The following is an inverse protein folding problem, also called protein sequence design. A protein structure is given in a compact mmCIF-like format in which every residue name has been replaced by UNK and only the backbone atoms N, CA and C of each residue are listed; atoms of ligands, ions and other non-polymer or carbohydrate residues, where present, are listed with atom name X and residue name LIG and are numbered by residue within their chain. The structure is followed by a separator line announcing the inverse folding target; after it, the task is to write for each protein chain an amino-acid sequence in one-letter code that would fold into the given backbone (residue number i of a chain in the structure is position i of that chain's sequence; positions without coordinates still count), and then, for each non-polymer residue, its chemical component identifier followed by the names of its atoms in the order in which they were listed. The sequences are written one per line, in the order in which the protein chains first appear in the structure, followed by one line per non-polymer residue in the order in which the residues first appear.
data_IF_386539791973
#
_entry.id   IF_386539791973
#
_cell.length_a   1.000
_cell.length_b   1.000
_cell.length_c   1.000
_cell.angle_alpha   90.00
_cell.angle_beta   90.00
_cell.angle_gamma   90.00
#
_symmetry.space_group_name_H-M   'P 1'
#
loop_
_entity.id
_entity.type
_entity.pdbx_description
1 polymer ?
#
# COMPACT_ATOMS: atom_id res chain seq x y z
N UNK A 1 6.43 18.14 -7.72
CA UNK A 1 7.58 18.54 -6.54
C UNK A 1 7.92 16.69 -6.46
N UNK A 2 9.06 16.62 -5.34
CA UNK A 2 9.49 15.22 -5.74
C UNK A 2 9.35 14.84 -4.15
N UNK A 3 9.12 13.34 -4.06
CA UNK A 3 8.93 13.25 -2.69
C UNK A 3 10.55 12.77 -2.51
N UNK A 4 11.27 12.57 -0.99
CA UNK A 4 12.39 11.76 -0.76
C UNK A 4 11.76 10.61 -0.52
N UNK A 5 12.96 9.91 -0.45
CA UNK A 5 12.43 8.20 -0.23
C UNK A 5 12.39 8.24 1.41
N UNK A 6 12.93 9.34 2.08
CA UNK A 6 12.30 9.28 3.92
C UNK A 6 10.59 9.54 3.31
N UNK A 7 10.48 10.76 2.75
CA UNK A 7 8.47 10.41 2.88
C UNK A 7 8.00 9.44 2.08
N UNK A 8 8.42 8.98 1.11
CA UNK A 8 7.95 7.68 0.70
C UNK A 8 7.93 6.61 1.60
N UNK A 9 8.94 6.12 2.12
CA UNK A 9 9.45 5.54 3.44
C UNK A 9 8.06 5.44 4.56
N UNK A 10 7.59 7.36 5.17
CA UNK A 10 6.53 7.29 6.11
C UNK A 10 5.64 7.32 5.65
N UNK A 11 4.91 7.25 4.41
CA UNK A 11 3.49 7.29 3.14
C UNK A 11 3.38 5.71 3.46
N UNK A 12 4.51 5.00 3.09
CA UNK A 12 4.18 3.24 3.04
C UNK A 12 3.74 2.85 4.36
N UNK A 13 4.79 3.56 5.34
CA UNK A 13 4.54 2.99 6.78
C UNK A 13 3.17 3.25 7.35
N UNK A 14 2.14 4.51 7.14
CA UNK A 14 1.22 4.81 7.24
C UNK A 14 0.31 4.06 6.54
N UNK A 15 0.56 3.14 5.00
CA UNK A 15 -0.47 2.70 4.79
C UNK A 15 -0.48 1.03 5.95
N UNK A 16 0.92 0.24 5.65
CA UNK A 16 0.99 -0.43 6.80
C UNK A 16 0.20 -0.80 7.86
N UNK A 17 0.11 0.44 9.00
CA UNK A 17 -0.54 0.97 9.67
C UNK A 17 -2.63 0.88 9.53
N UNK A 18 -2.22 0.73 8.64
CA UNK A 18 -3.87 0.67 8.43
C UNK A 18 -4.46 -0.32 7.96
N UNK A 19 -3.76 -1.63 7.46
CA UNK A 19 -3.73 -2.67 6.99
C UNK A 19 -4.84 -3.67 8.00
N UNK A 20 -4.07 -3.66 9.63
CA UNK A 20 -4.88 -4.29 10.24
C UNK A 20 -6.37 -3.96 10.22
N UNK A 21 -6.38 -2.46 10.23
CA UNK A 21 -8.03 -1.83 10.73
C UNK A 21 -8.63 -1.93 9.19
N UNK A 22 -8.16 -2.11 8.00
CA UNK A 22 -8.63 -2.16 7.15
C UNK A 22 -9.19 -3.92 6.78
N UNK A 23 -8.29 -4.82 7.23
CA UNK A 23 -8.56 -5.89 7.04
C UNK A 23 -10.21 -6.75 8.11
N UNK A 24 -9.81 -5.75 9.38
CA UNK A 24 -10.92 -6.04 10.47
C UNK A 24 -12.17 -5.28 9.68
N UNK A 25 -12.37 -4.16 8.74
CA UNK A 25 -13.06 -3.76 8.78
C UNK A 25 -14.00 -3.97 7.34
N UNK A 26 -13.28 -4.81 6.41
CA UNK A 26 -13.45 -5.81 5.30
C UNK A 26 -13.90 -7.28 5.70
N UNK A 27 -15.12 -7.78 5.28
CA UNK A 27 -15.04 -8.91 5.29
C UNK A 27 -14.81 -9.68 4.69
N UNK A 28 -15.24 -9.61 2.99
CA UNK A 28 -14.54 -9.99 1.89
C UNK A 28 -13.27 -9.95 1.45
N UNK A 29 -12.61 -10.63 1.05
CA UNK A 29 -11.15 -10.49 0.31
C UNK A 29 -11.35 -9.36 -0.86
N UNK A 30 -12.53 -9.37 -1.39
CA UNK A 30 -12.66 -7.94 -3.01
C UNK A 30 -12.50 -6.83 -2.31
N UNK A 31 -13.54 -6.74 -1.35
CA UNK A 31 -13.89 -5.50 -0.43
C UNK A 31 -12.56 -4.86 0.09
N UNK A 32 -11.43 -5.71 0.69
CA UNK A 32 -10.47 -5.32 1.16
C UNK A 32 -9.40 -4.77 -0.29
N UNK A 33 -9.74 -5.68 -1.20
CA UNK A 33 -8.45 -5.58 -2.54
C UNK A 33 -8.79 -3.69 -2.83
N UNK A 34 -10.41 -3.80 -2.67
CA UNK A 34 -10.89 -2.51 -3.71
C UNK A 34 -10.54 -1.44 -2.73
N UNK A 35 -10.60 -1.39 -1.54
CA UNK A 35 -10.38 -0.39 -0.42
C UNK A 35 -8.90 -0.10 -0.72
N UNK A 36 -7.77 -1.18 -0.73
CA UNK A 36 -6.34 -1.31 -0.89
C UNK A 36 -5.98 -0.51 -1.94
N UNK A 37 -6.26 -1.21 -3.02
CA UNK A 37 -6.00 -0.76 -4.78
C UNK A 37 -6.14 0.83 -4.53
N UNK A 38 -7.24 1.33 -4.07
CA UNK A 38 -7.68 2.75 -4.09
C UNK A 38 -6.74 3.57 -3.14
N UNK A 39 -6.58 2.93 -2.23
CA UNK A 39 -5.11 3.54 -1.18
C UNK A 39 -3.93 3.70 -1.86
N UNK A 40 -3.48 2.69 -2.47
CA UNK A 40 -1.84 2.39 -3.17
C UNK A 40 -2.11 3.34 -4.51
N UNK A 41 -3.37 2.86 -5.39
CA UNK A 41 -3.15 4.01 -6.76
C UNK A 41 -3.03 5.59 -6.66
N UNK A 42 -3.78 5.93 -5.06
CA UNK A 42 -3.31 7.46 -4.75
C UNK A 42 -1.93 7.66 -4.65
N UNK A 43 -0.89 6.56 -3.89
CA UNK A 43 0.02 6.25 -3.64
C UNK A 43 0.87 6.64 -4.96
N UNK A 44 0.47 5.96 -5.50
CA UNK A 44 1.96 5.48 -7.23
C UNK A 44 1.35 6.89 -8.13
N UNK A 45 -0.02 7.44 -7.82
CA UNK A 45 -0.01 8.75 -8.75
C UNK A 45 0.45 10.24 -8.01
N UNK A 46 1.32 10.04 -6.63
CA UNK A 46 1.67 10.68 -5.82
C UNK A 46 3.59 10.40 -6.26
N UNK A 47 4.33 9.33 -6.60
CA UNK A 47 5.56 9.06 -6.86
C UNK A 47 6.11 9.13 -8.04
N UNK A 48 7.45 9.56 -8.36
CA UNK A 48 7.43 9.59 -9.96
C UNK A 48 7.73 8.26 -10.42
N UNK A 49 8.19 7.92 -12.01
CA UNK A 49 8.26 6.26 -12.52
C UNK A 49 9.46 5.65 -11.43
N UNK A 50 10.79 6.79 -11.24
CA UNK A 50 11.66 6.01 -10.76
C UNK A 50 11.11 5.32 -9.71
N UNK A 51 10.26 5.53 -8.97
CA UNK A 51 10.15 5.23 -7.27
C UNK A 51 9.17 3.97 -7.19
N UNK A 52 8.13 3.95 -8.08
CA UNK A 52 7.20 3.12 -9.00
C UNK A 52 7.69 1.66 -8.32
N UNK A 53 8.73 0.79 -8.94
CA UNK A 53 8.91 -0.50 -8.57
C UNK A 53 9.47 -0.69 -6.98
N UNK A 54 9.73 0.35 -6.33
CA UNK A 54 10.35 0.43 -4.92
C UNK A 54 8.78 0.17 -4.16
N UNK A 55 7.85 1.55 -4.58
CA UNK A 55 6.54 1.53 -3.73
C UNK A 55 5.83 0.26 -3.65
N UNK A 56 5.95 -0.33 -4.81
CA UNK A 56 5.32 -1.65 -5.11
C UNK A 56 5.54 -2.91 -4.56
N UNK A 57 6.88 -2.92 -4.52
CA UNK A 57 8.07 -3.83 -3.70
C UNK A 57 7.42 -3.67 -2.18
N UNK A 58 7.32 -2.55 -1.70
CA UNK A 58 7.39 -2.51 -0.57
C UNK A 58 5.73 -2.82 0.18
N UNK A 59 5.16 -2.52 -1.17
CA UNK A 59 3.57 -2.75 -0.93
C UNK A 59 3.55 -4.42 -0.80
N UNK A 60 3.88 -5.05 -1.53
CA UNK A 60 4.03 -6.29 -1.84
C UNK A 60 4.40 -7.40 -0.41
N UNK A 61 5.60 -6.33 -0.10
CA UNK A 61 6.23 -7.00 1.16
C UNK A 61 5.17 -6.99 2.01
N UNK A 62 4.58 -5.77 2.37
CA UNK A 62 3.26 -5.66 3.32
C UNK A 62 2.30 -6.42 3.48
N UNK A 63 1.69 -6.75 2.50
CA UNK A 63 0.51 -7.41 2.12
C UNK A 63 0.97 -9.21 2.52
N UNK A 64 2.25 -9.33 2.11
CA UNK A 64 2.69 -10.83 2.56
C UNK A 64 2.87 -10.50 4.36
N UNK A 65 3.66 -9.60 4.77
CA UNK A 65 3.89 -9.92 6.44
C UNK A 65 2.20 -9.50 6.80
N UNK A 66 1.30 -9.25 6.30
CA UNK A 66 -0.25 -9.50 7.18
C UNK A 66 -0.69 -10.67 6.42
N UNK A 67 -0.47 -11.53 5.74
CA UNK A 67 -1.15 -12.49 4.98
C UNK A 67 -1.86 -12.49 3.99
N UNK A 68 -1.85 -11.53 3.57
CA UNK A 68 -2.60 -11.05 2.58
C UNK A 68 -2.22 -11.90 1.09
N UNK A 69 -3.12 -12.60 0.43
CA UNK A 69 -2.54 -13.47 -0.92
C UNK A 69 -3.80 -12.57 -1.77
N UNK A 70 -2.71 -12.06 -2.87
CA UNK A 70 -3.64 -11.23 -3.73
C UNK A 70 -3.55 -12.31 -5.58
N UNK A 71 -3.42 -13.48 -5.24
CA UNK A 71 -3.30 -14.68 -6.41
C UNK A 71 -4.44 -15.62 -6.44
#
# INVERSE_FOLDING_TARGET
MVRTRSELDSILDELEQELPGLLKDTQDPEDFLMAFTALSDAIEDSVEADDLPYVRQRIDEMLGRHGVQLS
#
